data_IF_544851926149
#
_entry.id   IF_544851926149
#
_cell.length_a   1.000
_cell.length_b   1.000
_cell.length_c   1.000
_cell.angle_alpha   90.00
_cell.angle_beta   90.00
_cell.angle_gamma   90.00
#
_symmetry.space_group_name_H-M   'P 1'
#
loop_
_entity.id
_entity.type
_entity.pdbx_description
1 polymer ?
#
# COMPACT_ATOMS: atom_id res chain seq x y z
N UNK A 1 -10.12 27.35 -28.41
CA UNK A 1 -10.28 27.99 -26.66
C UNK A 1 -11.71 27.51 -26.68
N UNK A 2 -12.38 26.29 -25.81
CA UNK A 2 -12.00 26.15 -24.24
C UNK A 2 -12.43 25.03 -24.06
N UNK A 3 -11.60 23.23 -24.02
CA UNK A 3 -11.95 22.56 -23.52
C UNK A 3 -11.63 21.82 -22.20
N UNK A 4 -10.19 22.49 -22.25
CA UNK A 4 -9.62 22.23 -20.57
C UNK A 4 -10.45 22.63 -19.27
N UNK A 5 -11.23 23.66 -19.16
CA UNK A 5 -11.87 24.33 -17.89
C UNK A 5 -12.70 23.34 -16.71
N UNK A 6 -13.99 22.15 -18.39
CA UNK A 6 -14.35 21.46 -17.51
C UNK A 6 -13.79 20.17 -17.05
N UNK A 7 -12.78 19.83 -17.62
CA UNK A 7 -12.30 18.45 -17.12
C UNK A 7 -11.49 18.78 -16.05
N UNK A 8 -10.90 20.41 -15.23
CA UNK A 8 -10.59 20.82 -14.25
C UNK A 8 -11.97 20.55 -12.58
N UNK A 9 -12.81 21.21 -13.41
CA UNK A 9 -14.00 21.77 -12.55
C UNK A 9 -14.34 19.70 -12.22
N UNK A 10 -14.69 18.80 -13.18
CA UNK A 10 -15.17 17.67 -12.76
C UNK A 10 -13.74 17.15 -12.03
N UNK A 11 -12.66 16.99 -12.12
CA UNK A 11 -12.02 16.58 -11.00
C UNK A 11 -11.56 17.06 -9.71
N UNK A 12 -11.92 18.72 -9.58
CA UNK A 12 -11.77 19.07 -8.09
C UNK A 12 -13.13 18.74 -6.92
N UNK A 13 -14.01 18.26 -7.99
CA UNK A 13 -15.39 18.03 -7.08
C UNK A 13 -15.43 16.63 -7.09
N UNK A 14 -15.05 15.87 -7.90
CA UNK A 14 -15.12 14.02 -7.06
C UNK A 14 -13.77 14.15 -6.14
N UNK A 15 -12.64 14.79 -6.18
CA UNK A 15 -11.49 15.18 -5.17
C UNK A 15 -12.60 15.47 -4.18
N UNK A 16 -13.19 16.81 -3.74
CA UNK A 16 -13.84 17.27 -2.46
C UNK A 16 -14.96 16.29 -2.41
N UNK A 17 -15.94 16.26 -3.11
CA UNK A 17 -16.62 15.11 -2.38
C UNK A 17 -16.23 14.42 -1.64
N UNK A 18 -15.38 13.12 -2.46
CA UNK A 18 -14.53 12.00 -1.73
C UNK A 18 -13.69 12.18 -0.40
N UNK A 19 -13.11 13.84 -0.17
CA UNK A 19 -12.41 13.84 0.97
C UNK A 19 -13.56 14.20 2.32
N UNK A 20 -14.18 14.63 1.56
CA UNK A 20 -15.22 14.73 2.67
C UNK A 20 -16.37 13.87 3.23
N UNK A 21 -16.50 12.88 2.14
CA UNK A 21 -16.96 11.22 2.42
C UNK A 21 -16.24 10.67 3.23
N UNK A 22 -14.81 10.61 2.93
CA UNK A 22 -13.66 10.05 4.14
C UNK A 22 -13.69 10.65 5.11
N UNK A 23 -14.00 11.93 5.49
CA UNK A 23 -14.02 12.53 6.80
C UNK A 23 -14.82 12.43 7.34
N UNK A 24 -16.59 12.11 6.73
CA UNK A 24 -17.18 11.93 7.55
C UNK A 24 -17.73 10.36 7.90
N UNK A 25 -16.97 9.47 7.08
CA UNK A 25 -16.45 8.11 7.29
C UNK A 25 -15.64 7.89 8.96
N UNK A 26 -14.58 8.53 8.29
CA UNK A 26 -13.34 8.83 9.71
C UNK A 26 -13.87 8.98 11.27
N UNK A 27 -15.36 9.71 10.98
CA UNK A 27 -15.51 10.01 12.29
C UNK A 27 -16.72 9.39 12.78
N UNK A 28 -17.12 8.63 11.87
CA UNK A 28 -18.40 7.70 12.00
C UNK A 28 -18.20 6.48 12.90
N UNK A 29 -16.84 5.45 12.14
CA UNK A 29 -16.19 4.28 12.26
C UNK A 29 -15.44 4.25 13.67
N UNK A 30 -16.05 3.22 14.53
CA UNK A 30 -15.65 2.67 15.36
C UNK A 30 -14.71 1.79 15.62
N UNK A 31 -14.61 1.34 14.52
CA UNK A 31 -13.25 0.20 14.21
C UNK A 31 -12.68 0.30 13.56
N UNK A 32 -11.50 0.71 14.04
CA UNK A 32 -10.10 0.89 13.20
C UNK A 32 -9.70 -0.75 12.17
N UNK A 33 -10.01 -1.64 12.17
CA UNK A 33 -10.29 -2.79 11.50
C UNK A 33 -10.74 -2.61 10.24
N UNK A 34 -12.03 -2.06 10.32
CA UNK A 34 -12.81 -1.95 9.20
C UNK A 34 -12.16 -0.58 8.63
N UNK A 35 -11.49 0.30 8.81
CA UNK A 35 -10.95 1.45 8.51
C UNK A 35 -10.45 1.14 7.05
N UNK A 36 -9.32 0.48 8.18
CA UNK A 36 -8.05 -0.23 6.95
C UNK A 36 -8.53 -0.89 5.97
N UNK A 37 -9.56 -1.77 5.79
CA UNK A 37 -10.07 -2.10 4.26
C UNK A 37 -10.71 -1.20 3.68
N UNK A 38 -11.29 0.06 3.74
CA UNK A 38 -11.78 1.02 3.48
C UNK A 38 -10.66 1.77 2.84
N UNK A 39 -9.76 2.17 3.52
CA UNK A 39 -8.40 3.12 2.86
C UNK A 39 -7.57 1.98 1.64
N UNK A 40 -7.47 0.56 2.28
CA UNK A 40 -6.73 0.15 1.12
C UNK A 40 -7.35 -0.32 -0.14
N UNK A 41 -9.13 0.31 -0.09
CA UNK A 41 -9.56 0.21 -1.21
C UNK A 41 -9.39 1.63 -1.88
N UNK A 42 -9.99 2.51 -0.86
CA UNK A 42 -9.63 3.69 -1.37
C UNK A 42 -7.83 4.30 -2.79
N UNK A 43 -7.12 3.69 -1.37
CA UNK A 43 -5.51 3.62 -2.28
C UNK A 43 -5.73 2.91 -3.88
N UNK A 44 -6.67 1.75 -4.08
CA UNK A 44 -6.08 0.96 -4.62
C UNK A 44 -6.82 1.52 -6.20
N UNK A 45 -8.00 2.26 -6.22
CA UNK A 45 -9.03 2.59 -6.55
C UNK A 45 -8.37 4.08 -7.11
N UNK A 46 -7.50 4.81 -6.13
CA UNK A 46 -6.43 6.24 -6.57
C UNK A 46 -5.25 5.77 -7.65
N UNK A 47 -4.79 4.29 -7.06
CA UNK A 47 -4.01 4.22 -8.01
C UNK A 47 -4.36 3.90 -9.15
N UNK A 48 -5.37 2.78 -9.81
CA UNK A 48 -6.23 1.99 -10.63
C UNK A 48 -6.25 3.52 -11.76
N UNK A 49 -7.31 4.26 -11.09
CA UNK A 49 -8.03 5.52 -11.81
C UNK A 49 -6.97 6.25 -12.33
N UNK A 50 -5.68 6.72 -11.39
CA UNK A 50 -5.00 7.22 -11.48
C UNK A 50 -3.99 6.53 -13.35
N UNK A 51 -3.27 5.40 -13.38
CA UNK A 51 -3.00 4.97 -14.13
C UNK A 51 -4.01 4.66 -15.54
N UNK A 52 -4.97 4.70 -15.74
CA UNK A 52 -6.05 4.59 -16.99
C UNK A 52 -6.49 5.54 -17.23
N UNK A 53 -6.87 6.51 -16.62
CA UNK A 53 -7.95 7.63 -16.80
C UNK A 53 -7.16 8.90 -16.86
N UNK A 54 -6.34 9.26 -15.78
CA UNK A 54 -5.72 10.40 -15.01
C UNK A 54 -4.35 10.80 -14.83
N UNK A 55 -3.66 9.86 -16.16
CA UNK A 55 -2.12 9.97 -16.23
C UNK A 55 -1.62 10.68 -17.20
N UNK A 56 -2.49 12.05 -17.20
CA UNK A 56 -2.13 12.55 -18.05
C UNK A 56 -1.00 14.07 -17.35
N UNK A 57 0.42 13.23 -18.16
CA UNK A 57 1.82 14.10 -17.43
C UNK A 57 3.04 13.34 -17.89
N UNK A 58 3.71 13.92 -18.91
CA UNK A 58 4.99 13.37 -19.03
C UNK A 58 5.91 12.64 -17.62
N UNK A 59 5.61 13.88 -16.82
CA UNK A 59 6.49 13.56 -16.03
C UNK A 59 5.61 13.34 -14.50
N UNK A 60 6.38 12.86 -13.98
CA UNK A 60 6.19 11.46 -12.69
C UNK A 60 5.37 12.84 -11.46
N UNK A 61 5.79 13.87 -11.61
CA UNK A 61 5.24 14.58 -10.96
C UNK A 61 3.49 15.07 -10.99
N UNK A 62 3.43 14.73 -12.44
CA UNK A 62 2.01 15.19 -12.58
C UNK A 62 0.93 14.40 -12.78
N UNK A 63 1.20 13.42 -11.62
CA UNK A 63 0.30 11.91 -11.86
C UNK A 63 0.00 11.84 -10.18
N UNK A 64 -0.74 13.02 -9.65
CA UNK A 64 -1.03 12.87 -8.14
C UNK A 64 -2.18 11.69 -7.64
N UNK A 65 -3.15 10.98 -8.27
CA UNK A 65 -3.84 10.33 -7.95
C UNK A 65 -2.81 9.17 -8.03
N UNK A 66 -2.12 8.64 -8.84
CA UNK A 66 -1.12 7.65 -9.13
C UNK A 66 0.00 7.32 -8.24
N UNK A 67 0.50 8.57 -7.31
CA UNK A 67 1.54 8.66 -6.34
C UNK A 67 0.51 8.55 -4.67
N UNK A 68 -0.47 9.43 -4.62
CA UNK A 68 -1.35 9.58 -3.39
C UNK A 68 -1.94 8.29 -3.22
N UNK A 69 -2.52 6.86 -4.21
CA UNK A 69 -2.72 5.86 -4.52
C UNK A 69 -1.57 4.78 -3.62
N UNK A 70 -0.55 4.90 -4.12
CA UNK A 70 1.02 4.30 -4.27
C UNK A 70 1.34 4.18 -3.05
N UNK A 71 1.75 5.30 -2.53
CA UNK A 71 1.92 5.84 -1.18
C UNK A 71 1.59 5.23 0.05
N UNK A 72 -0.02 5.34 -0.37
CA UNK A 72 -1.04 5.54 0.92
C UNK A 72 -0.95 4.05 1.07
N UNK A 73 -1.29 3.06 -0.14
CA UNK A 73 -1.60 1.41 -0.02
C UNK A 73 -0.16 1.24 0.65
N UNK A 74 1.03 1.77 0.30
CA UNK A 74 2.76 0.77 0.67
C UNK A 74 2.53 1.49 2.33
N UNK A 75 2.55 2.31 2.56
CA UNK A 75 2.05 2.74 3.72
C UNK A 75 1.38 1.98 4.52
N UNK A 76 0.33 1.81 4.08
CA UNK A 76 -0.64 1.05 5.12
C UNK A 76 -0.38 -0.36 5.26
N UNK A 77 0.55 -0.80 3.98
CA UNK A 77 1.14 -2.26 4.16
C UNK A 77 1.98 -2.44 5.30
N UNK A 78 2.56 -1.33 5.11
CA UNK A 78 3.88 -1.11 6.37
C UNK A 78 3.40 -1.01 7.68
N UNK A 79 2.45 -0.06 7.82
CA UNK A 79 2.12 0.02 9.68
C UNK A 79 1.27 -1.82 9.99
N UNK A 80 0.99 -2.76 9.32
CA UNK A 80 0.47 -3.79 9.63
C UNK A 80 1.61 -4.94 9.40
N UNK A 81 3.30 -4.68 9.47
CA UNK A 81 4.45 -5.29 9.51
C UNK A 81 4.31 -5.92 10.75
N UNK A 82 4.37 -4.82 11.58
CA UNK A 82 4.62 -5.10 13.31
C UNK A 82 3.90 -6.64 13.59
N UNK A 83 5.04 -7.03 14.60
CA UNK A 83 4.44 -8.21 15.54
C UNK A 83 3.40 -7.49 16.55
N UNK A 84 3.38 -6.68 16.45
CA UNK A 84 2.69 -5.98 17.41
C UNK A 84 0.97 -5.21 17.09
N UNK A 85 1.06 -5.39 15.54
CA UNK A 85 -0.23 -5.05 14.87
C UNK A 85 -1.31 -5.26 15.37
N UNK A 86 -1.88 -6.63 15.80
CA UNK A 86 -2.66 -7.08 16.41
C UNK A 86 -3.06 -6.01 17.54
N UNK A 87 -2.08 -5.61 18.53
CA UNK A 87 -2.47 -4.89 19.70
C UNK A 87 -3.00 -3.69 19.37
N UNK A 88 -2.51 -3.03 18.23
CA UNK A 88 -3.28 -1.64 17.81
C UNK A 88 -4.29 -1.76 17.63
N UNK A 89 -4.81 -3.07 16.81
CA UNK A 89 -6.61 -3.05 15.97
C UNK A 89 -7.11 -3.55 17.34
N UNK A 90 -7.32 -4.17 18.49
CA UNK A 90 -7.75 -4.68 19.47
C UNK A 90 -8.07 -3.93 20.59
N UNK A 91 -6.86 -2.90 20.45
CA UNK A 91 -7.02 -2.11 21.87
C UNK A 91 -8.10 -1.07 21.50
N UNK A 92 -9.01 -1.13 20.87
CA UNK A 92 -10.42 -0.24 21.03
C UNK A 92 -11.21 -1.23 21.33
N UNK A 93 -11.73 -2.36 21.58
CA UNK A 93 -12.81 -3.53 21.94
C UNK A 93 -13.71 -2.92 22.96
N UNK A 94 -14.01 -1.41 23.27
CA UNK A 94 -15.41 -0.75 24.36
C UNK A 94 -16.68 -1.75 23.13
N UNK A 95 -17.30 -2.56 23.89
CA UNK A 95 -18.58 -3.45 23.68
C UNK A 95 -19.66 -2.51 22.49
N UNK A 96 -19.22 -2.68 21.70
CA UNK A 96 -20.15 -2.23 20.84
C UNK A 96 -20.92 -3.09 20.02
N UNK A 97 -21.95 -3.39 19.91
CA UNK A 97 -22.61 -4.69 19.09
C UNK A 97 -22.58 -4.93 17.86
N UNK A 98 -22.20 -5.93 17.42
CA UNK A 98 -22.31 -6.14 15.79
C UNK A 98 -23.47 -6.18 15.41
N UNK A 99 -24.00 -5.43 15.00
CA UNK A 99 -24.37 -4.92 13.70
C UNK A 99 -23.82 -4.45 12.49
N UNK A 100 -22.91 -5.62 11.89
CA UNK A 100 -22.22 -5.16 10.60
C UNK A 100 -23.30 -5.02 9.46
N UNK A 101 -23.52 -4.02 9.67
CA UNK A 101 -24.11 -3.40 7.90
C UNK A 101 -23.42 -2.64 7.49
N UNK A 102 -22.60 -3.62 6.14
CA UNK A 102 -21.64 -2.90 5.20
C UNK A 102 -22.39 -1.70 4.72
N UNK A 103 -22.37 -0.86 5.16
CA UNK A 103 -23.01 0.39 4.53
C UNK A 103 -22.98 0.78 2.83
N UNK A 104 -23.60 1.53 2.88
CA UNK A 104 -23.68 1.66 1.16
C UNK A 104 -22.22 2.23 0.33
N UNK A 105 -21.53 2.96 1.23
CA UNK A 105 -20.38 3.56 0.62
C UNK A 105 -19.29 2.05 0.24
N UNK A 106 -19.42 1.01 1.26
CA UNK A 106 -18.37 -0.35 1.32
C UNK A 106 -18.77 -0.71 0.32
N UNK A 107 -20.62 -0.75 -0.48
CA UNK A 107 -20.96 -1.66 -1.42
C UNK A 107 -20.42 -0.90 -2.89
N UNK A 108 -20.52 0.92 -2.97
CA UNK A 108 -19.97 1.81 -3.91
C UNK A 108 -18.25 1.31 -3.89
N UNK A 109 -17.52 1.50 -3.57
CA UNK A 109 -16.26 1.07 -3.33
C UNK A 109 -16.16 -0.34 -3.71
N UNK A 110 -16.32 -1.17 -3.15
CA UNK A 110 -16.34 -2.30 -3.95
C UNK A 110 -16.25 -2.93 -5.58
N UNK A 111 -17.80 -2.08 -5.40
CA UNK A 111 -18.08 -2.52 -7.15
C UNK A 111 -17.42 -1.53 -8.05
N UNK A 112 -16.95 -0.26 -6.99
CA UNK A 112 -16.34 0.49 -8.17
C UNK A 112 -14.46 -0.42 -8.37
N UNK A 113 -13.91 -0.86 -7.33
CA UNK A 113 -12.86 -1.76 -7.61
C UNK A 113 -13.15 -2.55 -8.35
N UNK A 114 -13.99 -3.88 -7.91
CA UNK A 114 -13.90 -5.03 -9.20
C UNK A 114 -13.63 -4.57 -10.36
N UNK A 115 -14.69 -3.16 -10.89
CA UNK A 115 -14.50 -2.27 -12.13
C UNK A 115 -14.05 -2.18 -12.55
N UNK A 116 -13.19 -0.78 -11.99
CA UNK A 116 -11.70 -0.63 -12.51
C UNK A 116 -10.67 -1.89 -12.54
N UNK A 117 -10.36 -2.80 -11.41
CA UNK A 117 -10.24 -4.09 -11.82
C UNK A 117 -10.00 -4.79 -12.90
N UNK A 118 -11.39 -4.83 -13.18
CA UNK A 118 -11.75 -5.90 -14.50
C UNK A 118 -11.21 -4.99 -15.67
N UNK A 119 -11.52 -3.34 -16.18
CA UNK A 119 -10.83 -3.03 -17.23
C UNK A 119 -9.23 -2.36 -16.81
N UNK A 120 -8.36 -2.77 -15.93
CA UNK A 120 -7.30 -2.58 -15.59
C UNK A 120 -6.48 -4.23 -16.12
N UNK A 121 -7.23 -5.24 -15.90
CA UNK A 121 -6.86 -6.58 -16.09
C UNK A 121 -6.93 -6.40 -17.64
N UNK A 122 -8.17 -6.46 -18.52
CA UNK A 122 -8.00 -6.16 -19.95
C UNK A 122 -7.44 -5.24 -20.34
N UNK A 123 -6.36 -4.44 -20.17
CA UNK A 123 -5.48 -3.52 -20.33
C UNK A 123 -3.88 -4.47 -20.50
N UNK A 124 -3.93 -4.84 -19.49
CA UNK A 124 -2.71 -5.54 -18.63
C UNK A 124 -1.88 -6.31 -20.31
N UNK A 125 -0.75 -6.10 -20.58
CA UNK A 125 -0.34 -7.87 -21.33
C UNK A 125 0.46 -8.29 -20.64
N UNK A 126 1.24 -7.60 -19.46
CA UNK A 126 2.03 -8.04 -18.19
C UNK A 126 1.75 -7.59 -16.79
N UNK A 127 2.11 -8.63 -15.64
CA UNK A 127 1.91 -8.36 -14.72
C UNK A 127 2.67 -6.79 -14.33
N UNK A 128 2.29 -5.97 -13.96
CA UNK A 128 2.90 -4.54 -13.72
C UNK A 128 3.67 -4.63 -12.15
N UNK A 129 4.64 -4.50 -12.55
CA UNK A 129 5.64 -4.02 -11.30
C UNK A 129 5.19 -3.81 -9.64
N UNK A 130 3.62 -3.10 -9.72
CA UNK A 130 3.56 -2.42 -8.73
C UNK A 130 2.02 -3.04 -8.36
N UNK A 131 1.85 -5.05 -8.88
CA UNK A 131 0.75 -5.24 -8.46
C UNK A 131 0.59 -5.75 -6.98
N UNK A 132 1.63 -5.30 -6.02
CA UNK A 132 1.36 -5.09 -4.27
C UNK A 132 0.05 -4.35 -4.56
N UNK A 133 0.25 -2.93 -4.93
CA UNK A 133 -0.71 -1.60 -4.47
C UNK A 133 -1.94 -2.24 -5.39
N UNK A 134 -2.40 -2.85 -6.19
CA UNK A 134 -3.33 -3.37 -7.07
C UNK A 134 -4.03 -4.37 -5.93
N UNK A 135 -3.24 -5.53 -5.56
CA UNK A 135 -3.96 -6.52 -4.34
C UNK A 135 -4.14 -5.91 -3.27
N UNK A 136 -4.06 -4.77 -2.71
CA UNK A 136 -3.88 -4.16 -1.50
C UNK A 136 -5.08 -4.71 -0.55
N UNK A 137 -6.40 -4.22 -1.54
CA UNK A 137 -7.58 -4.65 -0.71
C UNK A 137 -7.63 -6.28 -0.84
N UNK A 138 -7.51 -6.60 -1.74
CA UNK A 138 -7.28 -8.46 -1.82
C UNK A 138 -6.71 -8.97 0.09
N UNK A 139 -5.42 -8.09 -0.04
CA UNK A 139 -4.81 -8.57 0.58
C UNK A 139 -5.03 -8.04 2.40
N UNK A 140 -5.56 -6.98 2.28
CA UNK A 140 -6.64 -6.33 3.42
C UNK A 140 -7.50 -7.07 3.69
N UNK A 141 -8.46 -7.89 2.89
CA UNK A 141 -9.60 -8.69 3.15
C UNK A 141 -9.26 -10.11 3.88
N UNK A 142 -7.63 -10.63 3.37
CA UNK A 142 -7.66 -11.90 4.06
C UNK A 142 -6.96 -11.36 4.83
N UNK A 143 -5.85 -10.86 5.20
CA UNK A 143 -5.88 -10.15 6.31
C UNK A 143 -6.61 -10.00 7.42
N UNK A 144 -7.69 -9.35 8.02
CA UNK A 144 -8.64 -8.94 8.08
C UNK A 144 -9.60 -10.36 8.98
N UNK A 145 -9.56 -11.23 7.42
CA UNK A 145 -10.45 -12.76 7.50
C UNK A 145 -9.62 -13.58 8.90
N UNK A 146 -8.47 -13.45 8.10
CA UNK A 146 -7.42 -14.48 8.65
C UNK A 146 -7.38 -14.25 10.46
N UNK A 147 -7.90 -12.77 11.10
CA UNK A 147 -7.86 -12.46 12.39
C UNK A 147 -9.04 -12.49 13.05
N UNK A 148 -10.30 -12.59 12.15
CA UNK A 148 -11.77 -13.14 12.83
C UNK A 148 -11.96 -14.21 13.31
N UNK A 149 -10.66 -15.26 12.70
CA UNK A 149 -10.95 -16.76 13.24
C UNK A 149 -9.86 -16.90 14.50
N UNK A 150 -11.17 -16.83 15.31
CA UNK A 150 -10.03 -17.15 17.03
C UNK A 150 -9.48 -18.41 17.24
N UNK A 151 -9.73 -19.47 16.18
CA UNK A 151 -8.97 -20.81 16.34
C UNK A 151 -7.65 -20.57 14.93
N UNK A 152 -7.46 -19.95 14.42
CA UNK A 152 -6.34 -19.20 13.60
C UNK A 152 -5.29 -18.66 14.41
N UNK A 153 -3.84 -19.61 14.85
CA UNK A 153 -2.87 -18.72 15.32
C UNK A 153 -2.56 -17.26 15.29
N UNK A 154 -2.13 -16.89 15.45
CA UNK A 154 -2.20 -15.05 15.54
C UNK A 154 -0.82 -14.53 14.66
N UNK A 155 0.20 -15.91 14.78
CA UNK A 155 1.04 -15.84 13.62
C UNK A 155 0.83 -15.64 12.16
N UNK A 156 -0.52 -16.44 11.97
CA UNK A 156 -0.69 -16.60 10.46
C UNK A 156 -1.12 -15.35 10.17
N UNK A 157 -1.94 -14.27 9.95
CA UNK A 157 -2.08 -13.08 9.60
C UNK A 157 -0.89 -12.44 9.94
N UNK A 158 0.12 -12.58 10.08
CA UNK A 158 1.14 -11.75 10.91
C UNK A 158 2.37 -12.29 9.09
N UNK A 159 2.00 -13.75 9.59
CA UNK A 159 3.10 -14.13 8.27
C UNK A 159 2.71 -13.52 6.35
N UNK A 160 1.07 -13.70 6.67
CA UNK A 160 0.21 -13.66 5.17
C UNK A 160 0.97 -12.06 4.94
N UNK A 161 1.19 -10.95 5.82
CA UNK A 161 1.02 -9.37 5.62
C UNK A 161 2.49 -9.01 5.19
N UNK A 162 3.50 -10.07 5.67
CA UNK A 162 4.91 -10.03 6.25
C UNK A 162 5.51 -10.96 4.12
N UNK A 163 5.01 -11.90 4.02
CA UNK A 163 5.16 -12.53 2.42
C UNK A 163 4.35 -11.97 1.84
N UNK A 164 3.46 -10.89 2.28
CA UNK A 164 2.75 -10.46 0.82
C UNK A 164 3.56 -9.11 0.49
N UNK A 165 4.01 -8.46 1.30
CA UNK A 165 5.00 -7.41 1.08
C UNK A 165 6.35 -7.96 0.62
N UNK A 166 7.13 -8.58 1.11
CA UNK A 166 8.84 -9.39 1.13
C UNK A 166 8.50 -9.73 -0.86
N UNK A 167 7.33 -10.59 -0.98
CA UNK A 167 6.88 -10.86 -2.32
C UNK A 167 6.83 -9.63 -3.20
N UNK A 168 6.18 -8.49 -3.11
CA UNK A 168 5.79 -7.39 -3.77
C UNK A 168 6.35 -6.75 -3.95
N UNK A 169 7.43 -6.38 -3.31
CA UNK A 169 8.62 -5.72 -3.02
C UNK A 169 9.76 -6.05 -3.68
N UNK A 170 10.22 -7.95 -3.84
CA UNK A 170 11.08 -8.45 -4.22
C UNK A 170 10.66 -8.38 -6.32
N UNK A 171 9.23 -8.64 -6.56
CA UNK A 171 9.22 -8.23 -8.08
C UNK A 171 8.99 -6.62 -8.10
N UNK A 172 8.99 -5.72 -7.41
CA UNK A 172 9.38 -4.44 -8.02
C UNK A 172 10.67 -4.69 -8.00
N UNK A 173 11.58 -4.99 -7.74
CA UNK A 173 13.21 -5.33 -7.69
C UNK A 173 13.20 -5.71 -9.02
N UNK A 174 12.72 -6.82 -9.32
CA UNK A 174 12.63 -7.96 -10.48
C UNK A 174 12.30 -7.48 -11.64
N UNK A 175 11.09 -6.63 -11.98
CA UNK A 175 10.68 -5.79 -12.55
C UNK A 175 11.34 -4.68 -12.99
N UNK A 176 12.08 -3.95 -11.96
CA UNK A 176 12.70 -2.87 -11.95
C UNK A 176 14.27 -2.66 -12.73
N UNK A 177 14.86 -4.14 -12.57
CA UNK A 177 16.06 -4.06 -12.95
C UNK A 177 15.44 -4.92 -14.39
N UNK A 178 14.69 -5.67 -14.96
CA UNK A 178 14.74 -6.08 -15.91
C UNK A 178 14.04 -4.77 -17.06
N UNK A 179 13.61 -3.86 -16.64
CA UNK A 179 13.22 -2.72 -16.99
C UNK A 179 14.26 -1.38 -17.21
N UNK A 180 15.30 -1.41 -16.51
CA UNK A 180 16.31 -0.68 -16.26
C UNK A 180 16.05 0.34 -15.35
N UNK A 181 14.41 0.37 -14.41
CA UNK A 181 14.33 1.32 -13.62
C UNK A 181 14.79 1.86 -12.38
N UNK A 182 15.83 2.25 -12.60
CA UNK A 182 16.74 1.86 -10.85
C UNK A 182 15.55 3.17 -10.04
N UNK A 183 14.23 3.35 -9.81
CA UNK A 183 13.37 4.29 -8.58
C UNK A 183 12.65 3.16 -8.33
N UNK A 184 11.80 2.33 -9.45
CA UNK A 184 11.74 1.00 -9.06
C UNK A 184 12.20 -0.04 -8.15
N UNK A 185 13.64 -0.09 -8.44
CA UNK A 185 14.70 -1.19 -8.19
C UNK A 185 14.78 -0.63 -6.38
N UNK A 186 14.84 1.09 -5.93
CA UNK A 186 14.89 1.52 -4.89
C UNK A 186 13.43 1.41 -3.87
N UNK A 187 12.47 1.57 -4.63
CA UNK A 187 11.36 1.55 -4.27
C UNK A 187 11.06 0.10 -3.25
N UNK A 188 11.48 -0.97 -4.24
CA UNK A 188 11.10 -2.33 -3.40
C UNK A 188 12.14 -2.62 -2.63
N UNK A 189 13.49 -1.86 -3.04
CA UNK A 189 14.83 -2.22 -1.72
C UNK A 189 14.28 -1.30 -0.41
N UNK A 190 13.66 -0.29 -0.43
CA UNK A 190 13.31 0.99 0.77
C UNK A 190 11.96 0.35 1.50
N UNK A 191 11.07 -0.70 0.83
CA UNK A 191 9.93 -1.51 1.36
C UNK A 191 10.80 -2.43 2.31
N UNK A 192 11.67 -3.66 1.49
CA UNK A 192 12.63 -4.14 2.46
C UNK A 192 13.10 -4.17 3.26
N UNK A 193 14.17 -2.33 3.17
CA UNK A 193 14.71 -1.84 4.49
C UNK A 193 13.70 -1.60 5.66
N UNK A 194 12.56 -1.02 5.14
CA UNK A 194 11.64 -0.43 6.12
C UNK A 194 10.82 -1.18 7.04
N UNK A 195 10.54 -3.07 6.60
CA UNK A 195 10.05 -3.89 6.88
C UNK A 195 11.37 -4.77 7.82
N UNK A 196 13.03 -4.62 7.59
CA UNK A 196 13.29 -5.05 8.35
C UNK A 196 13.50 -4.45 9.75
N UNK A 197 13.60 -2.84 9.43
CA UNK A 197 13.70 -1.90 10.73
C UNK A 197 12.78 -1.94 11.57
N UNK A 198 11.27 -2.08 10.97
CA UNK A 198 9.98 -2.24 11.82
C UNK A 198 10.26 -3.56 12.89
N UNK A 199 10.34 -4.72 12.40
CA UNK A 199 10.62 -6.17 13.27
C UNK A 199 12.02 -5.74 14.31
N UNK A 200 13.43 -5.15 13.72
CA UNK A 200 13.97 -4.96 14.80
C UNK A 200 13.94 -3.98 15.72
N UNK A 201 13.08 -3.10 15.89
CA UNK A 201 12.53 -2.27 16.73
C UNK A 201 11.55 -2.62 17.20
N UNK A 202 10.51 -3.88 16.82
CA UNK A 202 9.90 -4.55 17.67
C UNK A 202 10.43 -5.38 18.38
N UNK A 203 11.60 -6.25 18.13
CA UNK A 203 12.41 -7.03 18.81
C UNK A 203 12.99 -6.86 20.27
N UNK A 204 12.84 -7.20 21.14
CA UNK A 204 13.68 -6.61 22.29
C UNK A 204 14.87 -6.69 22.98
N UNK A 205 15.68 -5.68 21.84
CA UNK A 205 17.22 -5.28 22.18
C UNK A 205 16.96 -4.14 22.84
N UNK A 206 18.45 -4.00 23.38
CA UNK A 206 18.35 -2.92 24.10
C UNK A 206 18.53 -1.40 23.08
N UNK A 207 18.49 0.05 23.37
CA UNK A 207 17.94 1.11 22.59
C UNK A 207 19.78 1.06 21.67
N UNK A 208 20.89 0.56 22.57
CA UNK A 208 22.39 1.06 21.81
C UNK A 208 22.34 0.43 20.64
N UNK A 209 22.13 -1.14 21.89
CA UNK A 209 22.33 -2.63 20.28
C UNK A 209 21.09 -2.18 19.26
N UNK A 210 19.99 -1.50 19.27
CA UNK A 210 19.28 -1.21 18.26
C UNK A 210 20.34 -0.03 16.89
N UNK A 211 20.64 0.87 17.94
CA UNK A 211 21.13 2.23 16.92
C UNK A 211 22.41 2.00 16.33
N UNK A 212 23.10 0.42 16.92
CA UNK A 212 24.34 -0.19 16.22
C UNK A 212 23.78 -0.82 15.02
N UNK A 213 22.56 -1.95 14.58
CA UNK A 213 22.43 -2.44 13.91
C UNK A 213 21.67 -1.87 12.84
N UNK A 214 20.74 -0.85 13.00
CA UNK A 214 20.84 0.43 11.91
C UNK A 214 21.66 0.95 11.31
N UNK A 215 22.67 1.31 11.98
CA UNK A 215 24.16 1.97 11.39
C UNK A 215 24.40 0.94 10.29
N UNK A 216 24.49 -0.20 10.36
CA UNK A 216 25.21 -1.11 9.68
C UNK A 216 24.41 -2.01 8.48
N UNK A 217 22.91 -2.13 9.11
CA UNK A 217 22.20 -2.11 8.00
C UNK A 217 22.16 -1.46 7.09
N UNK A 218 21.88 0.36 7.11
CA UNK A 218 22.53 1.36 6.47
C UNK A 218 23.66 1.59 6.13
N UNK A 219 24.62 0.64 6.27
CA UNK A 219 25.85 1.19 5.16
C UNK A 219 25.73 -0.10 4.46
N UNK A 220 25.06 -1.73 4.97
CA UNK A 220 24.82 -2.80 3.52
C UNK A 220 23.96 -1.91 2.53
N UNK A 221 23.21 -1.32 3.05
CA UNK A 221 21.94 -0.63 2.07
C UNK A 221 22.92 -0.10 1.00
N UNK A 222 23.66 1.00 1.53
CA UNK A 222 24.73 1.67 0.52
C UNK A 222 25.09 1.29 -0.12
N UNK A 223 26.28 -0.04 0.25
CA UNK A 223 27.14 -0.80 -0.55
C UNK A 223 26.40 -1.59 -1.46
N UNK A 224 25.00 -2.05 -1.39
CA UNK A 224 24.28 -2.87 -2.08
C UNK A 224 24.10 -1.78 -3.17
N UNK A 225 23.55 -0.71 -3.19
CA UNK A 225 22.94 0.36 -3.66
C UNK A 225 24.30 0.98 -4.82
N UNK A 226 25.66 1.38 -3.86
CA UNK A 226 26.98 1.95 -5.31
C UNK A 226 27.15 0.08 -6.01
N UNK A 227 27.25 -1.07 -5.19
CA UNK A 227 27.35 -1.82 -6.33
C UNK A 227 26.48 -1.76 -7.40
N UNK A 228 25.23 -2.59 -7.36
CA UNK A 228 23.79 -2.31 -8.72
C UNK A 228 24.23 -0.69 -9.12
N UNK A 229 24.24 0.18 -8.65
CA UNK A 229 24.76 1.06 -9.77
C UNK A 229 26.29 1.08 -10.76
N UNK A 230 26.86 0.59 -10.14
CA UNK A 230 28.21 0.05 -11.02
C UNK A 230 27.97 -0.70 -11.80
N UNK A 231 27.31 -2.12 -11.37
CA UNK A 231 27.17 -3.16 -12.36
C UNK A 231 26.17 -2.17 -13.71
N UNK A 232 24.99 -1.70 -13.27
CA UNK A 232 24.22 -1.19 -14.77
C UNK A 232 25.05 -0.02 -15.45
N UNK A 233 25.69 0.61 -14.86
CA UNK A 233 26.72 1.54 -15.35
C UNK A 233 27.45 0.83 -16.54
N UNK A 234 27.96 -0.12 -16.17
CA UNK A 234 28.81 -1.26 -16.84
C UNK A 234 28.33 -1.71 -17.75
N UNK A 235 26.88 -2.23 -17.67
CA UNK A 235 25.80 -2.80 -18.49
C UNK A 235 25.28 -1.80 -19.90
N UNK A 236 25.73 -0.57 -19.47
CA UNK A 236 24.71 0.34 -20.37
C UNK A 236 26.60 1.09 -21.51
#
# INVERSE_FOLDING_TARGET
>A
MAPYSLVGNLRSHFFLVFLVEILTQTRLMPHLRSMVNYFALFFALYYMAGMLYLSHGEKTWQRPFERIGKFGALFLVLTQVSFRARIWLDGSDSMIDESSQIGWLAISLIVLFVALLVLFLQKLKQVPAEVLIILAPIIFLIYTLLQSHHEISALAPMLFINVSLLLGASWMIVCGAKEGRLGLINQGMILIALTVWIHFMDAKFDLVAKGVAFIVTGILFLVINAFVRRKLRANA
#
